data_IF_367198131596
#
_entry.id   IF_367198131596
#
_cell.length_a   1.000
_cell.length_b   1.000
_cell.length_c   1.000
_cell.angle_alpha   90.00
_cell.angle_beta   90.00
_cell.angle_gamma   90.00
#
_symmetry.space_group_name_H-M   'P 1'
#
loop_
_entity.id
_entity.type
_entity.pdbx_description
1 polymer ?
#
# COMPACT_ATOMS: atom_id res chain seq x y z
N UNK A 1 9.22 40.98 8.62
CA UNK A 1 9.31 39.74 9.66
C UNK A 1 7.48 39.57 8.75
N UNK A 2 7.43 38.15 7.80
CA UNK A 2 7.21 37.46 7.35
C UNK A 2 5.58 36.61 8.43
N UNK A 3 4.67 37.19 8.06
CA UNK A 3 3.57 36.50 8.96
C UNK A 3 3.23 34.92 8.87
N UNK A 4 3.41 33.93 9.82
CA UNK A 4 3.16 32.42 9.20
C UNK A 4 1.69 32.02 9.15
N UNK A 5 0.98 31.46 8.26
CA UNK A 5 -0.31 31.54 7.70
C UNK A 5 -0.38 29.78 7.92
N UNK A 6 -1.49 29.44 8.89
CA UNK A 6 -2.39 28.13 8.66
C UNK A 6 -3.07 28.03 7.32
N UNK A 7 -2.60 27.04 6.83
CA UNK A 7 -2.76 26.91 5.10
C UNK A 7 -3.83 25.47 5.11
N UNK A 8 -2.99 24.66 6.42
CA UNK A 8 -3.01 23.50 6.09
C UNK A 8 -4.12 22.68 7.10
N UNK A 9 -5.13 21.91 6.39
CA UNK A 9 -6.30 22.30 6.89
C UNK A 9 -6.79 19.96 7.05
N UNK A 10 -6.57 19.58 8.22
CA UNK A 10 -8.04 17.92 8.25
C UNK A 10 -9.10 18.17 8.35
N UNK A 11 -9.69 17.66 7.01
CA UNK A 11 -11.37 17.70 7.24
C UNK A 11 -11.68 16.51 7.66
N UNK A 12 -12.71 16.17 8.04
CA UNK A 12 -12.59 14.82 8.83
C UNK A 12 -14.63 14.76 8.47
N UNK A 13 -14.88 13.60 8.47
CA UNK A 13 -16.87 13.70 8.44
C UNK A 13 -17.11 13.44 9.94
N UNK A 14 -18.31 14.38 10.67
CA UNK A 14 -18.66 13.82 11.83
C UNK A 14 -18.51 12.60 12.73
N UNK A 15 -18.73 11.20 11.57
CA UNK A 15 -18.25 9.90 12.40
C UNK A 15 -16.93 9.63 12.49
N UNK A 16 -16.30 10.47 12.05
CA UNK A 16 -14.48 10.30 12.02
C UNK A 16 -13.68 11.31 13.27
N UNK A 17 -14.50 12.16 13.51
CA UNK A 17 -14.14 13.45 13.87
C UNK A 17 -13.34 13.17 15.98
N UNK A 18 -14.83 12.21 16.45
CA UNK A 18 -14.64 11.61 17.74
C UNK A 18 -13.30 10.67 17.68
N UNK A 19 -12.69 10.16 17.09
CA UNK A 19 -11.45 9.63 16.49
C UNK A 19 -10.28 9.55 16.52
N UNK A 20 -10.28 11.20 16.19
CA UNK A 20 -9.23 11.48 15.65
C UNK A 20 -8.15 11.96 17.03
N UNK A 21 -7.18 11.90 17.24
CA UNK A 21 -6.31 11.92 18.51
C UNK A 21 -5.19 12.34 18.18
N UNK A 22 -4.43 12.89 19.05
CA UNK A 22 -2.51 13.23 19.26
C UNK A 22 -2.65 14.59 17.87
N UNK A 23 -3.81 15.41 17.20
CA UNK A 23 -3.51 16.16 16.00
C UNK A 23 -2.41 17.28 16.55
N UNK A 24 -0.95 17.14 15.95
CA UNK A 24 0.17 18.58 15.65
C UNK A 24 0.57 18.68 14.69
N UNK A 25 1.00 19.83 14.71
CA UNK A 25 2.39 20.39 13.72
C UNK A 25 3.86 19.56 14.11
N UNK A 26 4.08 19.19 12.87
CA UNK A 26 5.97 18.68 13.36
C UNK A 26 6.57 19.58 12.82
N UNK A 27 8.01 19.74 13.81
CA UNK A 27 8.81 21.12 13.04
C UNK A 27 9.44 20.87 11.35
N UNK A 28 9.96 21.76 11.41
CA UNK A 28 10.60 21.69 10.10
C UNK A 28 11.04 20.62 9.66
N UNK A 29 11.27 20.28 8.71
CA UNK A 29 11.73 18.86 7.86
C UNK A 29 12.29 19.25 6.41
N UNK A 30 12.45 20.66 6.22
CA UNK A 30 13.39 21.15 5.03
C UNK A 30 12.35 21.18 4.10
N UNK A 31 11.21 21.59 4.47
CA UNK A 31 9.80 22.52 3.50
C UNK A 31 9.11 23.53 3.76
N UNK A 32 9.04 24.59 2.95
CA UNK A 32 8.29 25.38 3.13
C UNK A 32 6.61 25.47 4.11
N UNK A 33 6.29 24.08 3.99
CA UNK A 33 5.46 23.77 4.69
C UNK A 33 5.36 22.95 6.12
N UNK A 34 5.14 22.84 7.08
CA UNK A 34 4.88 21.74 8.32
C UNK A 34 4.41 20.80 7.93
N UNK A 35 4.49 19.47 8.29
CA UNK A 35 4.21 18.37 8.46
C UNK A 35 2.89 18.38 9.52
N UNK A 36 1.86 17.63 9.17
CA UNK A 36 0.61 17.38 10.30
C UNK A 36 0.55 15.71 10.52
N UNK A 37 0.47 16.03 11.68
CA UNK A 37 0.48 14.32 12.68
C UNK A 37 -0.91 14.21 13.38
N UNK A 38 -1.38 12.61 12.94
CA UNK A 38 -2.54 12.59 13.61
C UNK A 38 -2.79 11.16 14.07
N UNK A 39 -3.52 10.65 15.03
CA UNK A 39 -4.09 9.39 14.81
C UNK A 39 -5.42 9.27 14.82
N UNK A 40 -5.79 8.16 14.11
CA UNK A 40 -7.41 7.90 13.81
C UNK A 40 -7.05 6.24 14.71
N UNK A 41 -8.19 6.92 16.01
CA UNK A 41 -8.82 5.59 16.64
C UNK A 41 -9.38 4.42 15.99
N UNK A 42 -8.98 3.25 15.77
CA UNK A 42 -9.48 2.15 15.20
C UNK A 42 -10.84 1.76 15.52
N UNK A 43 -11.75 1.28 14.59
CA UNK A 43 -12.82 0.90 15.47
C UNK A 43 -12.82 -0.44 16.10
N UNK A 44 -13.47 -0.61 17.27
CA UNK A 44 -13.24 -1.86 17.83
C UNK A 44 -14.34 -3.32 17.40
N UNK A 45 -15.32 -3.03 16.11
CA UNK A 45 -16.01 -3.76 15.42
C UNK A 45 -15.07 -4.70 14.48
N UNK A 46 -15.10 -5.47 14.72
CA UNK A 46 -14.55 -6.59 13.75
C UNK A 46 -15.10 -6.19 12.16
N UNK A 47 -13.96 -5.96 11.35
CA UNK A 47 -14.40 -5.39 9.88
C UNK A 47 -14.77 -6.48 9.20
N UNK A 48 -16.18 -6.00 8.86
CA UNK A 48 -16.76 -6.95 8.15
C UNK A 48 -15.84 -7.28 7.12
N UNK A 49 -15.40 -8.34 6.46
CA UNK A 49 -15.17 -9.15 5.35
C UNK A 49 -16.00 -8.05 4.25
N UNK A 50 -15.07 -7.17 3.42
CA UNK A 50 -15.65 -6.91 2.20
C UNK A 50 -15.28 -7.56 1.08
N UNK A 51 -15.92 -8.63 0.41
CA UNK A 51 -15.43 -9.41 -0.50
C UNK A 51 -15.30 -8.60 -2.30
N UNK A 52 -15.27 -7.51 -2.09
CA UNK A 52 -14.85 -6.89 -2.82
C UNK A 52 -13.08 -6.04 -2.85
N UNK A 53 -12.53 -6.04 -1.72
CA UNK A 53 -11.19 -6.24 -1.25
C UNK A 53 -10.32 -7.74 -0.83
N UNK A 54 -11.10 -8.68 -1.28
CA UNK A 54 -10.39 -9.74 -1.20
C UNK A 54 -9.29 -9.97 -2.52
N UNK A 55 -8.32 -9.85 -1.76
CA UNK A 55 -6.84 -10.28 -2.43
C UNK A 55 -7.42 -11.33 -3.15
N UNK A 56 -6.88 -11.54 -4.81
CA UNK A 56 -7.51 -12.95 -5.66
C UNK A 56 -6.82 -13.96 -4.48
N UNK A 57 -5.99 -13.66 -3.92
CA UNK A 57 -4.41 -14.99 -3.33
C UNK A 57 -4.92 -15.30 -1.89
N UNK A 58 -4.97 -16.71 -2.21
CA UNK A 58 -5.18 -17.49 -1.10
C UNK A 58 -4.15 -17.29 -0.29
N UNK A 59 -3.57 -16.73 0.77
CA UNK A 59 -1.98 -16.81 1.29
C UNK A 59 -1.64 -17.69 2.35
N UNK A 60 -2.83 -17.94 2.75
CA UNK A 60 -2.90 -19.34 3.63
C UNK A 60 -2.33 -20.86 3.08
N UNK A 61 -2.41 -20.95 1.67
CA UNK A 61 -2.82 -22.06 0.83
C UNK A 61 -1.08 -21.72 -0.17
N UNK A 62 -0.70 -20.34 0.30
CA UNK A 62 0.30 -20.15 -0.70
C UNK A 62 1.83 -20.95 -0.62
N UNK A 63 2.09 -21.65 -1.46
CA UNK A 63 3.22 -22.42 -1.63
C UNK A 63 4.63 -21.57 -1.55
N UNK A 64 4.91 -20.99 -0.34
CA UNK A 64 5.82 -19.70 -0.39
C UNK A 64 7.19 -20.04 -1.02
N UNK A 65 7.42 -21.55 -1.02
CA UNK A 65 9.22 -22.29 -1.57
C UNK A 65 9.08 -21.96 -2.96
N UNK A 66 8.25 -22.27 -3.21
CA UNK A 66 8.02 -22.26 -4.57
C UNK A 66 7.86 -20.73 -5.49
N UNK A 67 7.31 -19.84 -4.69
CA UNK A 67 7.09 -18.32 -4.69
C UNK A 67 8.41 -17.79 -4.89
N UNK A 68 9.45 -17.76 -3.51
CA UNK A 68 10.52 -17.25 -3.64
C UNK A 68 11.66 -18.09 -4.84
N UNK A 69 11.50 -19.37 -4.95
CA UNK A 69 12.21 -19.29 -6.19
C UNK A 69 11.91 -18.55 -7.52
N UNK A 70 10.95 -18.94 -7.59
CA UNK A 70 10.29 -17.72 -8.92
C UNK A 70 10.46 -16.54 -8.93
N UNK A 71 10.89 -15.85 -7.75
CA UNK A 71 10.36 -14.11 -7.55
C UNK A 71 11.94 -13.87 -7.80
N UNK A 72 13.11 -15.43 -7.19
CA UNK A 72 14.45 -14.49 -7.04
C UNK A 72 14.70 -15.16 -8.64
N UNK A 73 14.48 -15.92 -9.41
CA UNK A 73 14.50 -15.88 -10.72
C UNK A 73 14.45 -15.22 -11.33
N UNK A 74 13.47 -14.38 -11.33
CA UNK A 74 13.38 -12.60 -12.10
C UNK A 74 13.89 -11.51 -11.70
N UNK A 75 14.40 -11.42 -10.83
CA UNK A 75 14.88 -10.43 -10.56
C UNK A 75 16.66 -10.73 -10.97
N UNK A 76 17.13 -11.95 -10.95
CA UNK A 76 18.47 -11.90 -11.42
C UNK A 76 18.41 -12.03 -12.74
N UNK A 77 17.70 -11.49 -13.72
CA UNK A 77 17.86 -11.53 -14.92
C UNK A 77 18.09 -9.82 -15.95
N UNK A 78 18.38 -8.99 -14.68
CA UNK A 78 19.11 -7.96 -15.40
C UNK A 78 20.16 -7.75 -15.03
N UNK A 79 21.13 -7.59 -16.28
CA UNK A 79 22.38 -6.75 -15.67
C UNK A 79 22.68 -5.49 -16.68
N UNK A 80 22.70 -4.78 -16.26
CA UNK A 80 23.37 -3.31 -16.72
C UNK A 80 22.78 -2.33 -18.32
N UNK A 81 21.97 -1.50 -18.10
CA UNK A 81 21.95 -0.27 -18.52
C UNK A 81 22.09 0.95 -17.65
N UNK A 82 22.86 2.05 -18.31
CA UNK A 82 22.72 3.30 -17.86
C UNK A 82 21.92 3.94 -18.60
N UNK A 83 20.35 4.10 -17.68
CA UNK A 83 19.20 5.51 -18.19
C UNK A 83 19.50 6.24 -16.73
N UNK A 84 18.48 7.36 -17.09
CA UNK A 84 18.83 8.38 -15.97
C UNK A 84 17.74 8.43 -14.73
N UNK A 85 18.80 7.60 -13.85
CA UNK A 85 18.24 7.05 -12.52
C UNK A 85 16.83 7.15 -11.79
N UNK A 86 15.93 8.00 -12.59
CA UNK A 86 14.30 8.06 -12.47
C UNK A 86 13.15 7.38 -13.12
N UNK A 87 13.82 7.43 -14.85
CA UNK A 87 13.20 6.73 -15.87
C UNK A 87 13.55 4.97 -15.44
N UNK A 88 14.48 4.41 -14.71
CA UNK A 88 15.42 3.24 -14.56
C UNK A 88 13.76 2.98 -13.09
N UNK A 89 14.07 4.08 -11.82
CA UNK A 89 13.43 3.25 -10.78
C UNK A 89 12.13 3.18 -11.23
N UNK A 90 11.13 3.69 -12.07
CA UNK A 90 9.77 3.45 -12.32
C UNK A 90 9.69 2.66 -13.27
N UNK A 91 10.52 2.10 -14.22
CA UNK A 91 10.75 0.51 -15.03
C UNK A 91 11.20 -0.36 -14.02
N UNK A 92 12.16 -0.24 -13.07
CA UNK A 92 12.70 -1.36 -11.95
C UNK A 92 11.40 -1.53 -11.23
N UNK A 93 10.43 -0.39 -10.52
CA UNK A 93 9.27 -0.73 -10.01
C UNK A 93 8.66 -1.36 -10.71
N UNK A 94 8.13 -1.20 -11.92
CA UNK A 94 6.90 -1.79 -13.16
C UNK A 94 7.56 -3.48 -12.63
N UNK A 95 8.71 -3.20 -13.34
CA UNK A 95 8.88 -4.58 -13.36
C UNK A 95 9.36 -5.88 -12.36
N UNK A 96 9.90 -5.11 -11.14
CA UNK A 96 9.54 -6.32 -9.98
C UNK A 96 8.60 -6.30 -9.59
N UNK A 97 6.73 -5.25 -9.74
CA UNK A 97 5.66 -5.82 -9.44
C UNK A 97 5.14 -6.55 -10.15
N UNK A 98 5.60 -6.90 -11.72
CA UNK A 98 5.07 -7.37 -12.66
C UNK A 98 5.75 -9.03 -12.00
N UNK A 99 7.01 -8.77 -11.40
CA UNK A 99 7.34 -10.20 -10.85
C UNK A 99 6.92 -10.65 -9.89
N UNK A 100 6.62 -9.93 -9.00
CA UNK A 100 6.02 -10.13 -7.77
C UNK A 100 4.29 -11.18 -8.11
N UNK A 101 4.00 -10.22 -8.96
CA UNK A 101 2.91 -10.76 -9.33
C UNK A 101 2.66 -12.09 -10.29
N UNK A 102 3.40 -12.36 -11.33
CA UNK A 102 3.75 -14.01 -11.66
C UNK A 102 4.21 -14.74 -10.80
N UNK A 103 5.24 -14.79 -9.62
CA UNK A 103 5.71 -15.13 -8.70
C UNK A 103 4.45 -15.98 -8.20
N UNK A 104 3.41 -14.70 -7.68
CA UNK A 104 2.39 -14.85 -7.19
C UNK A 104 1.21 -15.80 -7.73
N UNK A 105 1.00 -15.95 -8.57
CA UNK A 105 -0.15 -16.17 -10.04
C UNK A 105 0.68 -17.88 -9.72
N UNK A 106 1.75 -17.77 -10.17
CA UNK A 106 1.97 -19.48 -10.03
C UNK A 106 2.28 -19.82 -8.79
N UNK A 107 2.41 -19.83 -8.25
CA UNK A 107 2.66 -19.98 -6.34
C UNK A 107 1.31 -20.07 -5.32
N UNK A 108 0.34 -19.52 -5.64
CA UNK A 108 -0.79 -19.01 -4.47
C UNK A 108 -1.85 -19.17 -5.31
N UNK A 109 -2.35 -19.91 -4.64
CA UNK A 109 -3.94 -20.61 -4.91
C UNK A 109 -5.31 -19.21 -5.09
N UNK A 110 -5.51 -18.92 -6.14
CA UNK A 110 -7.26 -17.78 -6.17
C UNK A 110 -8.05 -18.05 -4.98
N UNK A 111 -8.51 -17.28 -4.09
CA UNK A 111 -9.68 -17.78 -3.76
C UNK A 111 -11.35 -18.05 -4.86
N UNK A 112 -11.74 -18.74 -4.08
CA UNK A 112 -12.92 -18.89 -5.06
C UNK A 112 -14.00 -17.78 -4.37
N UNK A 113 -14.08 -17.27 -5.28
CA UNK A 113 -15.35 -16.13 -4.83
C UNK A 113 -16.85 -17.29 -5.07
N UNK A 114 -17.34 -17.46 -3.55
CA UNK A 114 -18.46 -18.36 -3.83
C UNK A 114 -19.86 -17.61 -4.45
N UNK A 115 -20.55 -18.13 -5.21
CA UNK A 115 -21.94 -17.63 -5.86
C UNK A 115 -22.72 -17.06 -5.17
N UNK A 116 -22.44 -15.53 -5.25
CA UNK A 116 -23.55 -14.59 -5.12
C UNK A 116 -24.87 -14.88 -4.76
N UNK A 117 -25.34 -15.17 -3.59
CA UNK A 117 -26.91 -15.60 -3.29
C UNK A 117 -27.47 -13.96 -3.85
N UNK A 118 -28.44 -14.61 -4.81
CA UNK A 118 -29.37 -13.48 -5.51
C UNK A 118 -30.09 -12.27 -4.54
N UNK A 119 -30.37 -11.16 -4.62
CA UNK A 119 -31.52 -10.82 -3.97
C UNK A 119 -32.75 -11.54 -4.02
#
# INVERSE_FOLDING_TARGET
>A
MTRESVLDLTLVSPSLAGKIQDWIVLPDLGSDHYSISFTIAGNTRPLVDNPSLATAYNTDLADWGMFSEKLKSAILQEEESSIAITKLLDKASKELTKAVAEAADLSIPKRKVGARAKP
#
